data_IF_799223366734
#
_entry.id   IF_799223366734
#
_cell.length_a   1.000
_cell.length_b   1.000
_cell.length_c   1.000
_cell.angle_alpha   90.00
_cell.angle_beta   90.00
_cell.angle_gamma   90.00
#
_symmetry.space_group_name_H-M   'P 1'
#
loop_
_entity.id
_entity.type
_entity.pdbx_description
1 polymer ?
#
# COMPACT_ATOMS: atom_id res chain seq x y z
N UNK A 1 -23.28 20.39 12.55
CA UNK A 1 -22.82 20.47 11.23
C UNK A 1 -22.59 18.84 10.99
N UNK A 2 -23.58 17.85 10.64
CA UNK A 2 -22.86 16.72 10.77
C UNK A 2 -22.31 16.29 9.01
N UNK A 3 -20.83 16.06 9.47
CA UNK A 3 -19.87 16.22 7.66
C UNK A 3 -20.22 14.29 7.25
N UNK A 4 -20.20 14.09 6.19
CA UNK A 4 -20.71 12.85 5.43
C UNK A 4 -18.68 12.85 5.22
N UNK A 5 -18.42 11.74 5.44
CA UNK A 5 -16.48 11.05 4.96
C UNK A 5 -16.89 10.04 4.10
N UNK A 6 -15.89 10.22 2.69
CA UNK A 6 -16.60 9.26 2.19
C UNK A 6 -15.06 8.91 1.63
N UNK A 7 -14.89 7.21 1.87
CA UNK A 7 -13.57 6.51 1.55
C UNK A 7 -13.57 6.30 0.08
N UNK A 8 -12.21 6.52 -0.91
CA UNK A 8 -12.41 6.38 -2.26
C UNK A 8 -11.18 5.87 -2.45
N UNK A 9 -10.37 5.68 -1.05
CA UNK A 9 -8.91 4.79 -1.62
C UNK A 9 -9.47 3.26 -1.33
N UNK A 10 -9.69 2.34 -2.29
CA UNK A 10 -10.20 1.10 -1.93
C UNK A 10 -11.61 1.17 -2.74
N UNK A 11 -12.28 0.60 -1.91
CA UNK A 11 -13.88 0.69 -2.22
C UNK A 11 -14.72 1.90 -1.89
N UNK A 12 -16.14 2.45 -2.30
CA UNK A 12 -16.71 3.15 -1.60
C UNK A 12 -17.06 2.67 -0.99
N UNK A 13 -16.98 3.55 0.45
CA UNK A 13 -17.49 3.65 1.61
C UNK A 13 -17.86 5.32 2.39
N UNK A 14 -19.14 5.30 2.65
CA UNK A 14 -19.75 6.25 3.16
C UNK A 14 -19.65 6.17 4.47
N UNK A 15 -19.03 6.96 5.43
CA UNK A 15 -19.11 6.79 6.68
C UNK A 15 -20.21 8.34 7.27
N UNK A 16 -20.89 8.63 8.11
CA UNK A 16 -21.81 9.44 8.32
C UNK A 16 -21.44 10.74 9.72
N UNK A 17 -21.73 11.02 10.10
CA UNK A 17 -21.37 12.25 11.49
C UNK A 17 -20.88 11.36 12.86
N UNK A 18 -22.10 9.96 12.93
CA UNK A 18 -21.68 9.45 13.55
C UNK A 18 -20.91 8.18 14.11
N UNK A 19 -20.17 8.33 12.87
CA UNK A 19 -18.81 7.05 12.66
C UNK A 19 -19.66 5.66 12.31
N UNK A 20 -21.09 5.88 11.91
CA UNK A 20 -21.68 4.44 11.51
C UNK A 20 -21.58 4.68 9.59
N UNK A 21 -20.97 3.47 9.53
CA UNK A 21 -21.43 2.98 7.40
C UNK A 21 -22.75 2.84 7.22
N UNK A 22 -22.81 3.55 6.04
CA UNK A 22 -23.87 4.22 5.50
C UNK A 22 -24.06 3.18 4.11
N UNK A 23 -24.92 2.26 3.76
CA UNK A 23 -24.96 1.30 2.53
C UNK A 23 -25.54 2.21 1.79
N UNK A 24 -24.59 1.95 0.48
CA UNK A 24 -25.40 2.84 -0.68
C UNK A 24 -25.57 1.36 -1.43
N UNK A 25 -27.03 0.56 -1.81
CA UNK A 25 -27.30 -0.28 -2.28
C UNK A 25 -26.98 -0.62 -3.92
N UNK A 26 -26.93 0.40 -4.17
CA UNK A 26 -26.37 -0.40 -5.92
C UNK A 26 -24.75 0.63 -5.91
N UNK A 27 -24.07 -0.26 -6.67
CA UNK A 27 -22.38 0.18 -6.87
C UNK A 27 -22.48 1.18 -7.82
N UNK A 28 -23.50 1.32 -9.00
CA UNK A 28 -24.02 2.63 -9.87
C UNK A 28 -23.98 3.41 -9.34
N UNK A 29 -25.04 3.62 -8.03
CA UNK A 29 -25.19 4.57 -7.64
C UNK A 29 -23.99 5.57 -6.37
N UNK A 30 -22.99 4.09 -5.87
CA UNK A 30 -21.65 4.76 -5.24
C UNK A 30 -20.47 5.38 -6.03
N UNK A 31 -20.72 4.54 -7.37
CA UNK A 31 -19.70 5.07 -8.56
C UNK A 31 -19.76 6.89 -9.16
N UNK A 32 -21.45 6.71 -8.20
CA UNK A 32 -21.99 8.49 -8.94
C UNK A 32 -21.30 9.07 -7.88
N UNK A 33 -21.73 8.84 -6.41
CA UNK A 33 -21.26 9.45 -5.48
C UNK A 33 -19.61 9.98 -5.51
N UNK A 34 -18.79 8.79 -5.63
CA UNK A 34 -17.36 8.63 -5.38
C UNK A 34 -17.30 10.14 -6.39
N UNK A 35 -17.33 9.69 -8.11
CA UNK A 35 -17.22 11.01 -9.03
C UNK A 35 -17.33 12.11 -8.59
N UNK A 36 -18.62 12.43 -8.44
CA UNK A 36 -18.89 13.80 -7.94
C UNK A 36 -18.05 14.50 -6.99
N UNK A 37 -18.04 13.17 -5.77
CA UNK A 37 -17.13 13.90 -4.79
C UNK A 37 -15.73 14.16 -5.18
N UNK A 38 -14.72 13.43 -5.68
CA UNK A 38 -13.98 14.20 -6.17
C UNK A 38 -13.90 15.04 -7.28
N UNK A 39 -15.19 15.53 -7.88
CA UNK A 39 -15.12 16.90 -8.98
C UNK A 39 -15.33 17.73 -7.97
N UNK A 40 -15.82 17.63 -6.72
CA UNK A 40 -16.33 18.71 -5.80
C UNK A 40 -15.32 19.91 -5.92
N UNK A 41 -14.94 21.56 -5.50
CA UNK A 41 -16.56 22.02 -5.70
C UNK A 41 -17.61 21.95 -7.22
N UNK A 42 -16.79 21.28 -8.22
CA UNK A 42 -17.40 22.27 -9.49
C UNK A 42 -18.67 20.84 -9.94
N UNK A 43 -19.93 21.88 -10.65
CA UNK A 43 -21.10 21.97 -11.01
C UNK A 43 -20.47 20.47 -12.22
N UNK A 44 -21.40 19.69 -12.36
CA UNK A 44 -20.92 18.91 -14.01
C UNK A 44 -22.49 18.25 -14.42
N UNK A 45 -22.42 18.60 -15.48
CA UNK A 45 -23.95 18.83 -15.99
C UNK A 45 -24.43 16.99 -16.45
N UNK A 46 -25.81 17.23 -15.95
CA UNK A 46 -26.53 15.73 -16.02
C UNK A 46 -26.26 15.33 -17.44
N UNK A 47 -25.80 15.27 -18.57
CA UNK A 47 -25.75 14.94 -19.79
C UNK A 47 -24.16 14.52 -19.93
N UNK A 48 -23.29 15.20 -19.52
CA UNK A 48 -21.73 14.87 -19.33
C UNK A 48 -21.79 13.64 -18.24
N UNK A 49 -22.44 13.60 -17.09
CA UNK A 49 -22.56 12.19 -15.97
C UNK A 49 -23.25 11.13 -16.96
N UNK A 50 -24.42 11.45 -17.20
CA UNK A 50 -25.19 9.98 -17.76
C UNK A 50 -24.36 9.38 -19.32
N UNK A 51 -23.98 10.48 -19.85
CA UNK A 51 -22.67 9.67 -20.88
C UNK A 51 -21.81 9.04 -20.55
N UNK A 52 -20.82 9.66 -19.59
CA UNK A 52 -19.59 9.32 -18.76
C UNK A 52 -20.01 7.76 -18.12
N UNK A 53 -21.02 7.77 -17.44
CA UNK A 53 -21.57 6.89 -16.07
C UNK A 53 -22.30 5.22 -17.18
N UNK A 54 -22.82 5.75 -17.93
CA UNK A 54 -23.85 4.73 -18.43
C UNK A 54 -23.59 4.57 -20.33
N UNK A 55 -22.17 5.16 -20.71
CA UNK A 55 -22.21 5.36 -22.41
C UNK A 55 -22.98 5.32 -23.12
N UNK A 56 -24.23 6.41 -22.69
CA UNK A 56 -25.40 6.44 -23.43
C UNK A 56 -24.94 8.26 -24.33
N UNK A 57 -24.39 8.33 -25.30
CA UNK A 57 -24.74 9.75 -25.93
C UNK A 57 -26.08 10.15 -26.07
N UNK A 58 -26.65 10.79 -25.23
CA UNK A 58 -27.80 11.38 -25.24
C UNK A 58 -29.14 10.85 -25.06
N UNK A 59 -28.94 9.22 -24.47
CA UNK A 59 -30.04 8.52 -24.46
C UNK A 59 -30.93 8.69 -23.28
N UNK A 60 -32.25 8.64 -24.26
CA UNK A 60 -33.25 8.85 -22.67
C UNK A 60 -33.02 7.53 -21.60
N UNK A 61 -32.48 6.15 -22.14
CA UNK A 61 -32.04 5.16 -21.07
C UNK A 61 -31.01 6.23 -19.74
N UNK A 62 -29.84 6.85 -20.64
CA UNK A 62 -28.80 6.70 -19.91
C UNK A 62 -29.54 7.77 -18.56
N UNK A 63 -30.14 8.81 -19.23
CA UNK A 63 -30.76 9.89 -18.34
C UNK A 63 -32.15 9.71 -17.16
N UNK A 64 -32.70 8.42 -17.62
CA UNK A 64 -33.65 7.94 -16.31
C UNK A 64 -32.62 6.66 -15.28
N UNK A 65 -31.58 6.44 -16.09
CA UNK A 65 -30.72 5.64 -14.95
C UNK A 65 -29.82 6.23 -14.18
N UNK A 66 -29.41 7.75 -14.62
CA UNK A 66 -28.90 8.64 -13.73
C UNK A 66 -29.80 8.98 -13.07
N UNK A 67 -31.56 9.62 -13.19
CA UNK A 67 -31.92 10.26 -12.12
C UNK A 67 -32.49 8.89 -11.14
N UNK A 68 -32.82 7.24 -11.46
CA UNK A 68 -32.52 6.04 -10.68
C UNK A 68 -31.16 6.29 -9.61
N UNK A 69 -29.98 6.30 -9.89
CA UNK A 69 -29.37 6.68 -9.10
C UNK A 69 -29.33 7.84 -8.26
N UNK A 70 -29.32 8.91 -8.99
CA UNK A 70 -29.73 9.65 -7.65
C UNK A 70 -31.01 9.64 -6.55
N UNK A 71 -31.96 8.95 -7.26
CA UNK A 71 -32.84 8.89 -6.39
C UNK A 71 -32.09 7.76 -5.48
N UNK A 72 -31.83 6.67 -5.72
CA UNK A 72 -31.11 5.55 -5.30
C UNK A 72 -30.12 6.57 -3.62
N UNK A 73 -29.34 7.38 -3.95
CA UNK A 73 -28.76 8.05 -3.32
C UNK A 73 -29.18 9.20 -2.28
N UNK A 74 -30.73 9.57 -2.46
CA UNK A 74 -31.53 10.36 -1.93
C UNK A 74 -32.01 9.56 -0.84
N UNK A 75 -32.62 8.21 -1.19
CA UNK A 75 -32.61 7.74 0.03
C UNK A 75 -31.59 6.78 1.07
N UNK A 76 -30.42 6.45 0.32
CA UNK A 76 -29.55 6.12 1.31
C UNK A 76 -28.71 7.10 1.99
N UNK A 77 -29.35 8.51 2.10
CA UNK A 77 -28.76 9.46 2.51
C UNK A 77 -30.02 10.51 2.98
N UNK A 78 -30.85 9.61 3.94
CA UNK A 78 -32.28 10.74 4.35
C UNK A 78 -31.94 12.06 4.93
N UNK A 79 -30.62 11.66 6.16
CA UNK A 79 -30.57 12.65 7.03
C UNK A 79 -29.17 13.51 6.79
N UNK A 80 -29.33 13.51 5.24
CA UNK A 80 -27.96 14.23 4.51
C UNK A 80 -28.70 15.19 3.63
N UNK A 81 -29.79 14.91 2.95
CA UNK A 81 -30.94 15.76 1.85
C UNK A 81 -29.82 16.94 1.09
N UNK A 82 -28.98 17.92 1.70
CA UNK A 82 -28.32 18.87 1.10
C UNK A 82 -26.98 18.61 0.39
N UNK A 83 -26.56 16.86 0.84
CA UNK A 83 -25.18 16.73 0.42
C UNK A 83 -25.06 16.29 -1.00
N UNK A 84 -26.21 16.45 -1.74
CA UNK A 84 -26.30 16.63 -3.21
C UNK A 84 -26.96 17.27 -3.80
N UNK A 85 -26.45 18.15 -4.37
CA UNK A 85 -27.79 18.92 -5.39
C UNK A 85 -27.89 18.77 -6.33
N UNK A 86 -28.93 18.65 -7.32
CA UNK A 86 -29.02 18.20 -8.29
C UNK A 86 -30.33 19.25 -8.77
N UNK A 87 -29.89 20.07 -9.59
CA UNK A 87 -31.04 21.12 -10.30
C UNK A 87 -31.06 19.88 -11.64
N UNK A 88 -32.21 20.93 -12.50
CA UNK A 88 -32.81 20.36 -14.24
C UNK A 88 -31.01 20.24 -15.06
N UNK A 89 -30.13 21.12 -14.75
CA UNK A 89 -28.81 20.84 -15.81
C UNK A 89 -27.42 20.18 -15.24
N UNK A 90 -27.70 20.41 -13.98
CA UNK A 90 -26.42 20.19 -13.06
C UNK A 90 -26.33 19.86 -11.79
N UNK A 91 -25.28 18.59 -11.78
CA UNK A 91 -25.00 18.03 -10.07
C UNK A 91 -23.89 18.26 -9.56
N UNK A 92 -24.01 18.56 -8.25
CA UNK A 92 -23.11 18.84 -7.71
C UNK A 92 -23.56 18.49 -5.78
N UNK A 93 -21.82 18.18 -5.40
CA UNK A 93 -22.19 18.01 -4.33
C UNK A 93 -21.40 19.26 -3.08
N UNK A 94 -22.06 19.74 -2.39
CA UNK A 94 -22.13 20.50 -1.17
C UNK A 94 -20.38 20.27 -0.50
N UNK A 95 -19.34 20.90 -0.74
CA UNK A 95 -17.98 20.61 -0.04
C UNK A 95 -18.32 21.00 1.26
N UNK A 96 -19.26 21.91 2.34
CA UNK A 96 -18.56 22.05 3.01
C UNK A 96 -19.65 20.48 4.19
N UNK A 97 -20.65 19.89 3.64
CA UNK A 97 -20.78 18.38 3.56
C UNK A 97 -20.61 17.43 3.75
N UNK A 98 -19.45 17.12 2.83
CA UNK A 98 -18.77 16.03 2.78
C UNK A 98 -17.29 16.53 3.08
N UNK A 99 -16.19 15.28 3.44
CA UNK A 99 -14.94 14.95 3.45
C UNK A 99 -14.99 13.44 2.63
N UNK A 100 -13.62 13.89 2.18
CA UNK A 100 -12.80 12.82 1.25
C UNK A 100 -11.75 12.46 2.00
N UNK A 101 -11.05 11.04 1.81
CA UNK A 101 -9.79 10.68 2.32
C UNK A 101 -8.95 11.43 1.23
N UNK A 102 -9.37 11.08 -0.19
CA UNK A 102 -8.64 11.83 -1.31
C UNK A 102 -8.26 13.07 -1.01
N UNK A 103 -9.37 13.71 -0.87
CA UNK A 103 -9.39 15.33 -0.85
C UNK A 103 -8.36 15.62 0.68
N UNK A 104 -8.62 15.26 1.28
CA UNK A 104 -7.95 15.18 2.99
C UNK A 104 -5.94 14.66 2.31
N UNK A 105 -5.89 14.03 1.58
CA UNK A 105 -4.88 13.36 1.29
C UNK A 105 -3.88 13.96 0.30
N UNK A 106 -4.74 15.06 -0.61
CA UNK A 106 -3.94 15.88 -1.96
C UNK A 106 -3.94 17.15 -0.48
N UNK A 107 -4.86 17.70 0.17
CA UNK A 107 -4.58 18.74 0.96
C UNK A 107 -2.98 19.10 1.97
N UNK A 108 -2.58 17.37 2.42
CA UNK A 108 -2.02 16.63 3.61
C UNK A 108 -0.65 17.06 2.71
N UNK A 109 -0.53 16.66 0.94
CA UNK A 109 0.82 16.68 0.53
C UNK A 109 1.22 17.74 0.16
N UNK A 110 0.06 18.53 0.14
CA UNK A 110 0.78 20.26 -0.20
C UNK A 110 1.03 20.98 0.55
N UNK A 111 0.98 20.60 2.26
CA UNK A 111 1.41 20.76 3.21
C UNK A 111 2.66 20.37 3.09
N UNK A 112 3.40 19.30 2.48
CA UNK A 112 4.59 18.82 2.52
C UNK A 112 5.16 18.57 3.47
N UNK A 113 4.81 18.57 4.97
CA UNK A 113 5.70 18.48 6.17
C UNK A 113 5.81 16.87 6.52
N UNK A 114 6.39 16.41 7.18
CA UNK A 114 6.56 14.92 7.21
C UNK A 114 5.96 14.09 8.23
N UNK A 115 4.88 15.38 9.16
CA UNK A 115 3.89 14.54 9.81
C UNK A 115 3.07 14.16 9.25
N UNK A 116 2.57 15.65 8.18
CA UNK A 116 1.41 15.25 7.06
C UNK A 116 1.64 14.28 6.28
N UNK A 117 2.71 14.54 5.59
CA UNK A 117 3.07 13.45 4.42
C UNK A 117 2.64 11.67 5.31
N UNK A 118 3.15 11.65 6.24
CA UNK A 118 3.23 10.26 7.15
C UNK A 118 1.79 9.92 7.12
N UNK A 119 0.75 11.06 7.42
CA UNK A 119 -0.86 10.49 7.22
C UNK A 119 -1.59 10.72 6.02
N UNK A 120 -1.10 11.74 4.87
CA UNK A 120 -1.53 11.14 3.66
C UNK A 120 -1.11 9.59 3.26
N UNK A 121 0.22 9.77 3.70
CA UNK A 121 0.62 7.98 3.00
C UNK A 121 -0.28 7.06 3.79
N UNK A 122 -0.71 7.26 4.94
CA UNK A 122 -1.48 6.50 5.77
C UNK A 122 -3.18 6.39 4.70
N UNK A 123 -3.52 7.48 4.40
CA UNK A 123 -4.85 7.07 3.71
C UNK A 123 -5.01 7.17 2.50
N UNK A 124 -3.64 6.27 1.63
CA UNK A 124 -3.50 5.37 0.68
C UNK A 124 -3.70 3.96 1.17
N UNK A 125 -4.29 3.05 0.96
CA UNK A 125 -4.68 1.82 1.15
C UNK A 125 -5.00 1.11 0.32
N UNK A 126 -5.48 1.58 -0.91
CA UNK A 126 -5.99 0.84 -2.33
C UNK A 126 -5.99 1.75 -3.06
N UNK A 127 -6.26 0.99 -4.32
CA UNK A 127 -6.44 1.88 -5.78
C UNK A 127 -7.88 2.60 -5.67
N UNK A 128 -8.19 3.63 -6.06
CA UNK A 128 -9.25 4.94 -6.03
C UNK A 128 -10.52 3.91 -6.88
N UNK A 129 -11.32 3.95 -5.88
CA UNK A 129 -12.95 3.17 -6.27
C UNK A 129 -12.35 1.68 -6.84
N UNK A 130 -11.64 1.38 -5.85
CA UNK A 130 -11.21 0.02 -6.28
C UNK A 130 -12.41 -1.33 -6.34
N UNK A 131 -12.69 -2.47 -7.29
CA UNK A 131 -13.81 -3.36 -7.71
C UNK A 131 -15.08 -2.71 -8.16
N UNK A 132 -14.42 -1.35 -8.47
CA UNK A 132 -15.91 -0.51 -9.11
C UNK A 132 -15.60 -1.13 -10.59
N UNK A 133 -16.44 -1.04 -11.37
CA UNK A 133 -16.28 -1.51 -12.97
C UNK A 133 -17.60 -0.66 -13.62
N UNK A 134 -17.45 -0.21 -14.67
CA UNK A 134 -18.23 0.49 -15.65
C UNK A 134 -18.13 -0.03 -17.08
N UNK A 135 -19.38 -0.13 -17.72
CA UNK A 135 -19.33 -0.64 -19.11
C UNK A 135 -18.67 0.84 -19.85
N UNK A 136 -18.65 1.60 -19.11
CA UNK A 136 -18.08 3.18 -19.96
C UNK A 136 -16.66 3.25 -20.18
N UNK A 137 -16.22 2.77 -21.28
CA UNK A 137 -14.86 3.55 -22.30
C UNK A 137 -14.42 4.77 -21.42
N UNK A 138 -15.42 5.77 -21.72
CA UNK A 138 -14.78 7.08 -21.18
C UNK A 138 -14.56 7.16 -19.65
N UNK A 139 -15.53 6.42 -18.80
CA UNK A 139 -15.31 6.18 -17.50
C UNK A 139 -13.92 5.50 -16.87
N UNK A 140 -13.91 4.49 -17.44
CA UNK A 140 -12.30 3.34 -17.06
C UNK A 140 -11.46 4.27 -17.87
N UNK A 141 -11.76 5.08 -18.78
CA UNK A 141 -10.00 5.53 -19.30
C UNK A 141 -9.69 6.26 -18.26
N UNK A 142 -10.91 7.57 -17.29
CA UNK A 142 -10.74 8.80 -16.84
C UNK A 142 -10.11 8.60 -15.30
N UNK A 143 -11.23 6.92 -14.90
CA UNK A 143 -10.51 6.01 -13.56
C UNK A 143 -9.31 5.50 -13.20
N UNK A 144 -8.84 5.09 -14.60
CA UNK A 144 -7.28 4.48 -15.15
C UNK A 144 -6.01 5.67 -15.06
N UNK A 145 -6.42 6.65 -15.54
CA UNK A 145 -5.85 8.06 -15.39
C UNK A 145 -5.44 8.41 -13.90
N UNK A 146 -6.79 8.71 -13.10
CA UNK A 146 -6.71 9.19 -11.75
C UNK A 146 -6.26 8.62 -10.92
N UNK A 147 -6.15 6.81 -11.03
CA UNK A 147 -5.24 6.26 -10.37
C UNK A 147 -4.15 6.19 -10.23
N UNK A 148 -3.33 6.41 -11.75
CA UNK A 148 -2.10 6.54 -12.57
C UNK A 148 -1.60 8.03 -11.15
N UNK A 149 -2.72 9.07 -11.81
CA UNK A 149 -2.03 10.60 -10.92
C UNK A 149 -2.15 10.25 -9.49
N UNK A 150 -2.86 9.60 -8.28
CA UNK A 150 -3.14 9.21 -7.17
C UNK A 150 -1.84 8.05 -6.81
N UNK A 151 -1.51 7.26 -7.31
CA UNK A 151 -0.63 6.21 -6.89
C UNK A 151 1.08 6.65 -6.86
N UNK A 152 1.26 7.75 -8.04
CA UNK A 152 2.00 8.74 -8.28
C UNK A 152 2.13 9.67 -7.23
N UNK A 153 1.45 9.84 -6.87
CA UNK A 153 1.32 11.33 -5.62
C UNK A 153 1.80 10.44 -3.96
N UNK A 154 0.93 9.07 -4.13
CA UNK A 154 1.23 8.71 -2.86
C UNK A 154 2.78 7.68 -3.07
N UNK A 155 3.37 7.08 -4.03
CA UNK A 155 4.91 6.75 -4.32
C UNK A 155 5.92 8.20 -3.65
N UNK A 156 5.54 9.69 -3.96
CA UNK A 156 5.89 10.49 -3.86
C UNK A 156 6.24 11.04 -2.69
N UNK A 157 4.99 10.50 -1.80
CA UNK A 157 4.79 10.72 -0.52
C UNK A 157 5.46 9.98 0.12
N UNK A 158 5.62 8.60 0.30
CA UNK A 158 6.18 7.37 0.83
C UNK A 158 7.97 7.89 0.57
N UNK A 159 8.26 8.11 -0.51
CA UNK A 159 9.85 8.51 -0.71
C UNK A 159 10.38 9.31 0.15
N UNK A 160 9.66 10.18 -0.10
CA UNK A 160 10.15 11.46 0.74
C UNK A 160 10.12 10.87 1.75
N UNK A 161 9.18 10.60 2.76
CA UNK A 161 9.28 9.76 4.31
C UNK A 161 10.51 8.88 4.41
N UNK A 162 10.52 8.09 3.54
CA UNK A 162 11.88 7.68 3.45
C UNK A 162 13.15 8.27 3.46
N UNK A 163 13.38 9.34 2.89
CA UNK A 163 14.49 10.16 2.31
C UNK A 163 14.78 10.77 3.50
N UNK A 164 13.35 11.27 4.55
CA UNK A 164 13.51 12.16 5.94
C UNK A 164 14.22 11.75 6.94
N UNK A 165 13.42 10.19 7.11
CA UNK A 165 14.21 9.07 8.17
C UNK A 165 15.21 8.44 8.34
N UNK A 166 16.35 8.54 7.42
CA UNK A 166 16.91 7.71 6.88
C UNK A 166 17.94 7.41 7.77
N UNK A 167 18.11 7.61 8.78
CA UNK A 167 18.66 7.12 10.40
C UNK A 167 18.87 6.96 11.58
N UNK A 168 17.40 7.20 11.83
CA UNK A 168 16.71 6.55 13.30
C UNK A 168 16.04 5.87 13.54
N UNK A 169 14.98 5.63 12.19
CA UNK A 169 13.98 4.06 12.90
C UNK A 169 14.10 3.09 11.91
N UNK A 170 14.61 2.10 11.63
CA UNK A 170 14.83 1.31 10.80
C UNK A 170 13.49 0.29 10.60
N UNK A 171 13.09 0.14 11.80
CA UNK A 171 11.53 -0.21 11.21
C UNK A 171 10.49 0.50 10.30
N UNK A 172 10.69 1.79 10.69
CA UNK A 172 9.81 2.61 9.95
C UNK A 172 10.44 2.41 8.56
N UNK A 173 11.80 2.63 8.14
CA UNK A 173 11.99 2.45 7.11
C UNK A 173 11.64 1.01 6.42
N UNK A 174 12.19 0.09 6.66
CA UNK A 174 11.37 -1.19 6.39
C UNK A 174 9.84 -1.17 6.18
N UNK A 175 8.75 -0.45 6.67
CA UNK A 175 7.86 -0.95 6.99
C UNK A 175 7.26 0.58 5.42
N UNK A 176 7.52 1.30 5.16
CA UNK A 176 7.68 2.35 4.43
C UNK A 176 8.25 1.67 2.94
N UNK A 177 9.65 1.04 2.93
CA UNK A 177 9.59 0.55 2.05
C UNK A 177 8.72 -0.64 1.07
N UNK A 178 8.50 -1.57 2.05
CA UNK A 178 7.41 -2.52 1.73
C UNK A 178 6.21 -1.77 1.37
N UNK A 179 5.63 -1.04 1.85
CA UNK A 179 4.53 -0.75 1.29
C UNK A 179 4.34 0.20 -0.18
N UNK A 180 5.79 0.67 -0.42
CA UNK A 180 6.46 1.27 -1.56
C UNK A 180 6.20 0.25 -2.43
N UNK A 181 6.80 -0.95 -2.45
CA UNK A 181 6.63 -2.27 -3.05
C UNK A 181 5.54 -3.01 -3.03
N UNK A 182 4.42 -2.94 -2.62
CA UNK A 182 2.96 -3.38 -2.51
C UNK A 182 2.35 -2.27 -3.99
N UNK A 183 2.75 -1.50 -3.86
CA UNK A 183 2.32 -0.65 -4.44
C UNK A 183 2.91 -0.54 -6.26
N UNK A 184 4.55 -0.47 -6.39
CA UNK A 184 5.43 -1.10 -7.68
C UNK A 184 6.07 -1.00 -6.92
N UNK A 185 6.02 -3.08 -7.04
CA UNK A 185 7.05 -3.56 -6.98
C UNK A 185 8.42 -3.65 -7.92
N UNK A 186 8.43 -2.78 -9.10
CA UNK A 186 9.67 -2.41 -9.89
C UNK A 186 10.64 -1.50 -9.51
N UNK A 187 9.97 -1.24 -8.16
CA UNK A 187 11.20 -0.25 -8.01
C UNK A 187 12.76 -0.88 -6.97
N UNK A 188 13.15 -0.80 -7.85
CA UNK A 188 14.86 -1.69 -7.46
C UNK A 188 15.67 -0.74 -6.75
N UNK A 189 15.39 0.61 -6.90
CA UNK A 189 16.39 1.24 -5.62
C UNK A 189 15.70 1.09 -4.20
N UNK A 190 14.41 0.66 -4.04
CA UNK A 190 13.44 0.14 -2.75
C UNK A 190 14.04 -0.90 -2.25
N UNK A 191 14.09 -1.84 -3.21
CA UNK A 191 14.53 -3.42 -2.76
C UNK A 191 15.92 -3.16 -2.36
N UNK A 192 17.15 -2.23 -3.08
CA UNK A 192 18.02 -2.19 -2.23
C UNK A 192 18.23 -1.32 -0.82
N UNK A 193 17.09 -0.80 -0.73
CA UNK A 193 17.25 -0.28 0.66
C UNK A 193 16.52 -1.17 1.86
N UNK A 194 15.52 -1.85 1.20
CA UNK A 194 15.22 -2.92 2.12
C UNK A 194 16.84 -4.08 2.28
N UNK A 195 17.45 -4.52 1.23
CA UNK A 195 18.44 -5.57 1.59
C UNK A 195 19.62 -4.74 2.53
N UNK A 196 20.01 -3.53 2.46
CA UNK A 196 20.68 -2.64 3.50
C UNK A 196 20.29 -3.04 4.87
N UNK A 197 19.14 -2.21 4.69
CA UNK A 197 18.12 -2.50 5.93
C UNK A 197 18.16 -3.79 6.90
N UNK A 198 17.85 -4.70 6.58
CA UNK A 198 18.10 -6.68 6.84
C UNK A 198 19.78 -6.70 6.89
N UNK A 199 20.48 -6.79 6.38
CA UNK A 199 22.15 -6.67 6.29
C UNK A 199 22.73 -6.39 7.54
N UNK A 200 22.48 -4.84 7.51
CA UNK A 200 22.68 -3.96 9.11
C UNK A 200 22.29 -4.78 10.07
N UNK A 201 20.78 -5.28 10.29
CA UNK A 201 20.12 -6.29 11.96
C UNK A 201 20.77 -7.64 11.93
N UNK A 202 22.13 -7.86 10.99
CA UNK A 202 21.92 -9.32 10.83
C UNK A 202 21.62 -10.44 10.26
N UNK A 203 20.00 -9.82 9.72
CA UNK A 203 19.10 -10.66 8.71
C UNK A 203 19.73 -10.83 7.41
N UNK A 204 20.94 -11.27 7.35
CA UNK A 204 21.12 -11.78 6.09
C UNK A 204 20.66 -12.37 5.04
N UNK A 205 19.80 -13.26 5.75
CA UNK A 205 19.43 -14.19 4.77
C UNK A 205 17.83 -13.78 4.19
N UNK A 206 17.30 -12.71 4.60
CA UNK A 206 16.30 -12.03 4.66
C UNK A 206 16.70 -11.11 3.21
N UNK A 207 17.69 -10.78 2.92
CA UNK A 207 18.42 -9.10 2.42
C UNK A 207 18.46 -9.97 1.09
N UNK A 208 18.82 -11.41 1.31
CA UNK A 208 19.19 -12.50 0.03
C UNK A 208 18.25 -13.08 -0.54
N UNK A 209 16.51 -12.85 0.59
CA UNK A 209 15.99 -13.51 -0.45
C UNK A 209 15.07 -12.31 -0.91
N UNK A 210 15.22 -10.96 -0.65
CA UNK A 210 14.89 -9.76 -0.89
C UNK A 210 15.12 -9.42 -2.33
N UNK A 211 16.86 -9.70 -2.70
CA UNK A 211 17.21 -9.98 -3.93
C UNK A 211 17.08 -10.57 -5.00
N UNK A 212 16.41 -11.63 -4.46
CA UNK A 212 15.19 -12.68 -5.40
C UNK A 212 14.45 -12.59 -5.85
N UNK A 213 13.26 -11.94 -4.79
CA UNK A 213 12.63 -11.41 -4.94
C UNK A 213 12.72 -9.83 -6.17
N UNK A 214 13.53 -9.06 -6.57
CA UNK A 214 13.95 -8.18 -6.88
C UNK A 214 14.19 -8.26 -8.33
N UNK A 215 14.98 -9.74 -8.66
CA UNK A 215 14.80 -10.27 -9.45
C UNK A 215 13.91 -10.77 -10.56
N UNK A 216 13.31 -11.58 -9.63
CA UNK A 216 12.01 -12.49 -10.35
C UNK A 216 10.92 -11.54 -11.06
N UNK A 217 10.66 -10.51 -9.86
CA UNK A 217 9.59 -9.41 -10.60
C UNK A 217 10.21 -8.68 -11.73
N UNK A 218 11.65 -8.11 -11.79
CA UNK A 218 12.22 -7.85 -13.08
C UNK A 218 12.16 -8.33 -14.09
N UNK A 219 12.40 -9.65 -13.78
CA UNK A 219 12.39 -10.64 -15.17
C UNK A 219 11.06 -10.92 -15.62
N UNK A 220 10.12 -11.24 -14.73
CA UNK A 220 8.42 -11.67 -14.85
C UNK A 220 7.67 -10.10 -15.82
N UNK A 221 7.92 -9.15 -15.15
CA UNK A 221 7.09 -7.92 -15.72
C UNK A 221 7.83 -7.58 -16.89
N UNK A 222 9.23 -6.99 -17.03
CA UNK A 222 9.71 -5.87 -17.90
C UNK A 222 10.76 -7.00 -18.22
N UNK A 223 11.36 -8.12 -17.97
CA UNK A 223 12.01 -8.93 -18.99
C UNK A 223 13.88 -8.19 -18.63
N UNK A 224 13.80 -7.65 -18.11
CA UNK A 224 15.20 -7.21 -17.21
C UNK A 224 15.61 -7.84 -16.28
N UNK A 225 17.35 -7.76 -15.91
CA UNK A 225 18.09 -8.14 -15.11
C UNK A 225 18.34 -6.99 -14.17
N UNK A 226 18.73 -7.21 -12.97
CA UNK A 226 18.98 -6.25 -11.83
C UNK A 226 20.21 -5.04 -12.14
N UNK A 227 20.03 -4.05 -11.80
CA UNK A 227 20.97 -3.33 -12.20
C UNK A 227 22.47 -3.25 -11.38
N UNK A 228 23.36 -2.75 -11.71
CA UNK A 228 24.79 -3.34 -11.56
C UNK A 228 24.93 -3.10 -9.70
N UNK A 229 24.64 -1.93 -9.56
CA UNK A 229 24.55 -1.80 -7.85
C UNK A 229 23.56 -2.76 -6.83
N UNK A 230 22.69 -3.56 -7.60
CA UNK A 230 21.76 -4.60 -6.66
C UNK A 230 22.72 -5.97 -6.78
N UNK A 231 23.57 -5.62 -8.23
CA UNK A 231 24.36 -7.11 -8.31
C UNK A 231 25.66 -6.82 -7.21
N UNK A 232 26.19 -5.32 -7.11
CA UNK A 232 27.29 -5.08 -6.05
C UNK A 232 26.70 -5.61 -4.89
N UNK A 233 25.73 -5.16 -4.43
CA UNK A 233 25.11 -5.16 -2.51
C UNK A 233 24.90 -6.46 -2.54
N UNK A 234 24.31 -7.70 -3.55
CA UNK A 234 24.08 -8.72 -3.21
C UNK A 234 25.53 -9.86 -3.01
N UNK A 235 26.32 -8.78 -4.10
CA UNK A 235 27.64 -9.91 -4.02
C UNK A 235 28.34 -9.77 -2.56
N UNK A 236 28.39 -8.67 -1.86
CA UNK A 236 28.80 -7.92 -0.54
C UNK A 236 28.00 -8.32 0.07
N UNK A 237 26.67 -8.73 1.04
CA UNK A 237 25.85 -9.56 1.25
C UNK A 237 26.29 -11.01 1.44
N UNK A 238 26.82 -11.70 0.58
CA UNK A 238 27.12 -12.59 0.17
C UNK A 238 28.43 -13.00 0.90
N UNK A 239 29.18 -12.57 0.52
CA UNK A 239 30.65 -12.73 1.48
C UNK A 239 30.58 -12.04 3.09
N UNK A 240 29.69 -11.36 3.32
CA UNK A 240 29.74 -11.14 5.05
C UNK A 240 28.80 -12.47 5.41
N UNK A 241 27.85 -13.29 4.85
CA UNK A 241 27.42 -14.50 5.49
C UNK A 241 28.49 -15.66 4.96
N UNK A 242 29.56 -15.52 4.28
CA UNK A 242 30.30 -16.87 4.08
C UNK A 242 31.16 -16.47 5.63
N UNK A 243 32.13 -15.05 5.57
CA UNK A 243 32.63 -14.93 6.42
C UNK A 243 32.10 -14.90 8.24
N UNK A 244 30.68 -15.14 8.05
CA UNK A 244 30.49 -15.42 9.52
C UNK A 244 30.52 -16.81 9.78
N UNK A 245 29.67 -17.79 8.32
CA UNK A 245 30.00 -18.90 8.34
C UNK A 245 31.19 -19.61 8.81
N UNK A 246 32.53 -18.85 8.22
CA UNK A 246 34.19 -18.92 8.75
C UNK A 246 34.38 -19.10 9.99
N UNK A 247 34.26 -18.21 10.59
CA UNK A 247 34.69 -17.74 11.64
C UNK A 247 33.78 -17.95 12.80
N UNK A 248 32.46 -18.61 12.53
CA UNK A 248 32.18 -19.83 13.70
C UNK A 248 32.71 -21.25 13.56
N UNK A 249 33.04 -21.84 12.38
CA UNK A 249 33.64 -23.64 12.35
C UNK A 249 34.94 -23.06 12.73
N UNK A 250 35.87 -21.83 12.82
CA UNK A 250 37.33 -21.72 13.05
C UNK A 250 36.87 -21.95 14.72
N UNK A 251 36.02 -21.75 15.15
CA UNK A 251 35.81 -21.47 16.72
C UNK A 251 35.18 -23.10 17.37
N UNK A 252 34.71 -23.47 17.01
CA UNK A 252 34.46 -25.01 17.62
C UNK A 252 35.67 -25.59 17.77
N UNK A 253 36.24 -26.04 19.30
CA UNK A 253 37.19 -26.56 19.79
C UNK A 253 37.38 -27.93 19.25
N UNK A 254 38.92 -28.33 18.60
CA UNK A 254 39.29 -29.40 18.41
C UNK A 254 39.17 -30.33 19.91
N UNK A 255 37.95 -30.96 20.08
CA UNK A 255 38.26 -31.93 20.77
C UNK A 255 39.43 -32.79 20.47
N UNK A 256 40.41 -32.51 21.17
CA UNK A 256 42.08 -33.46 21.25
C UNK A 256 41.44 -34.83 22.53
N UNK A 257 41.11 -35.56 21.16
CA UNK A 257 42.26 -37.12 21.45
C UNK A 257 41.24 -37.45 23.31
N UNK A 258 40.14 -38.63 22.87
CA UNK A 258 40.09 -39.43 23.87
C UNK A 258 41.16 -40.18 24.32
N UNK A 259 42.32 -40.57 24.77
CA UNK A 259 42.90 -41.64 24.93
C UNK A 259 42.83 -42.64 26.26
N UNK A 260 42.39 -43.70 25.23
CA UNK A 260 41.81 -44.71 26.33
C UNK A 260 43.08 -45.45 26.75
N UNK A 261 43.77 -44.98 27.34
CA UNK A 261 44.87 -46.24 28.07
C UNK A 261 44.56 -46.67 29.85
N UNK A 262 42.99 -47.21 29.69
CA UNK A 262 43.00 -47.70 31.53
C UNK A 262 44.15 -49.13 31.77
N UNK A 263 45.21 -48.76 32.54
CA UNK A 263 45.63 -49.81 32.73
C UNK A 263 45.51 -50.08 34.25
N UNK A 264 45.04 -51.06 35.03
CA UNK A 264 45.58 -51.44 36.08
C UNK A 264 46.32 -50.91 37.44
N UNK A 265 45.30 -50.45 38.09
CA UNK A 265 45.44 -50.46 39.62
C UNK A 265 45.59 -51.34 40.53
N UNK A 266 46.68 -52.26 41.00
CA UNK A 266 46.90 -53.64 41.40
C UNK A 266 46.69 -53.04 42.90
N UNK A 267 45.57 -53.36 44.47
CA UNK A 267 45.78 -52.72 44.92
C UNK A 267 46.35 -54.73 45.76
N UNK A 268 47.35 -54.64 46.51
CA UNK A 268 47.37 -56.18 47.64
C UNK A 268 46.96 -55.08 49.06
N UNK A 269 46.51 -56.20 49.79
CA UNK A 269 46.14 -56.52 51.43
C UNK A 269 45.15 -57.45 51.45
N UNK A 270 45.97 -58.96 52.10
CA UNK A 270 46.14 -59.78 53.12
C UNK A 270 44.98 -59.61 54.06
N UNK A 271 44.39 -60.88 54.20
CA UNK A 271 44.27 -61.64 55.81
C UNK A 271 42.87 -61.97 55.80
N UNK A 272 42.18 -62.87 55.81
CA UNK A 272 41.68 -64.24 56.85
C UNK A 272 40.84 -64.06 57.68
N UNK A 273 39.64 -64.66 57.44
CA UNK A 273 39.18 -65.30 58.64
C UNK A 273 38.17 -66.38 58.08
N UNK A 274 38.26 -68.03 58.52
CA UNK A 274 37.15 -68.82 58.70
C UNK A 274 36.97 -69.45 57.45
#
# INVERSE_FOLDING_TARGET
>A
MSLLHINLFGGVEVISASGESVSIPSRKAATLLGYVALSSPRAISRGKLATLLWDGHFSDRARASLRQALLTLRRALPQYPDVISADRDDIRICPTKISTDVGEFERLLREGHPERLARAAGLYRGDLLEGTSSTSCQFESWLSAERQRLRTLAMQALAGLLDADKREHMDIAIALALRILAIDPLQEGVHRILMRCYAQHGRRADALRQYDLCRAVLWRDVRAVPDQETEQLHREIRRMVHASQRSASLKLPLAKNFDATFTLGVTPASRSLS
#
